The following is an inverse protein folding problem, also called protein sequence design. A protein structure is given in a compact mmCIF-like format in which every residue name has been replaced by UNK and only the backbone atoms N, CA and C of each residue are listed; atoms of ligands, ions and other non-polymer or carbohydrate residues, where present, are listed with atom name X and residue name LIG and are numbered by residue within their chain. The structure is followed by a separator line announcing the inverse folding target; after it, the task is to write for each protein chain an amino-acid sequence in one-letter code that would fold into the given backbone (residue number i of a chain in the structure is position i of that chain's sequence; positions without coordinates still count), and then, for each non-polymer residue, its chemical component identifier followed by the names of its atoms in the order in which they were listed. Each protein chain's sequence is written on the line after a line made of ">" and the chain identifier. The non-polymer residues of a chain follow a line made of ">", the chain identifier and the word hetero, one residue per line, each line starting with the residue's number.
data_IF_131015713522
#
_entry.id   IF_131015713522
#
_cell.length_a   1.000
_cell.length_b   1.000
_cell.length_c   1.000
_cell.angle_alpha   90.00
_cell.angle_beta   90.00
_cell.angle_gamma   90.00
#
_symmetry.space_group_name_H-M   'P 1'
#
loop_
_entity.id
_entity.type
_entity.pdbx_description
1 polymer ?
#
# COMPACT_ATOMS: atom_id res chain seq x y z
N UNK A 1 -26.34 18.54 54.02
CA UNK A 1 -26.51 20.49 53.70
C UNK A 1 -26.66 20.65 52.65
N UNK A 2 -27.57 21.54 51.87
CA UNK A 2 -27.51 21.74 50.38
C UNK A 2 -26.74 22.37 49.69
N UNK A 3 -24.86 22.43 50.02
CA UNK A 3 -24.22 23.23 49.97
C UNK A 3 -23.27 22.29 49.20
N UNK A 4 -23.08 20.66 49.75
CA UNK A 4 -22.46 19.93 49.06
C UNK A 4 -22.89 19.41 47.87
N UNK A 5 -24.04 19.27 48.00
CA UNK A 5 -24.50 19.03 46.42
C UNK A 5 -24.42 20.05 45.13
N UNK A 6 -24.34 21.57 45.55
CA UNK A 6 -24.00 22.43 44.71
C UNK A 6 -22.39 22.34 43.85
N UNK A 7 -21.81 22.08 45.25
CA UNK A 7 -20.14 21.78 44.97
C UNK A 7 -20.00 20.23 44.13
N UNK A 8 -20.81 19.36 44.21
CA UNK A 8 -20.47 18.16 43.71
C UNK A 8 -20.84 18.38 41.88
N UNK A 9 -22.03 19.38 41.75
CA UNK A 9 -22.42 19.58 40.57
C UNK A 9 -21.71 20.35 39.78
N UNK A 10 -21.23 21.19 40.60
CA UNK A 10 -19.92 22.65 39.70
C UNK A 10 -18.75 21.29 39.50
N UNK A 11 -18.30 20.43 40.08
CA UNK A 11 -17.09 19.47 39.89
C UNK A 11 -17.29 18.62 38.60
N UNK A 12 -18.50 18.05 38.30
CA UNK A 12 -18.97 17.43 37.35
C UNK A 12 -19.12 18.22 36.11
N UNK A 13 -19.82 19.26 36.36
CA UNK A 13 -19.58 20.11 35.04
C UNK A 13 -18.01 20.99 34.47
N UNK A 14 -17.41 20.69 35.46
CA UNK A 14 -15.67 21.07 35.02
C UNK A 14 -15.34 20.04 34.30
N UNK A 15 -15.83 18.74 34.84
CA UNK A 15 -15.35 17.80 34.62
C UNK A 15 -15.41 17.57 33.07
N UNK A 16 -17.16 17.78 32.42
CA UNK A 16 -17.72 17.99 31.97
C UNK A 16 -17.34 18.99 30.58
N UNK A 17 -16.77 19.94 31.08
CA UNK A 17 -16.49 20.91 30.45
C UNK A 17 -14.92 20.28 29.58
N UNK A 18 -14.17 19.92 30.95
CA UNK A 18 -12.73 19.64 30.24
C UNK A 18 -12.41 18.45 29.18
N UNK A 19 -13.35 17.43 29.47
CA UNK A 19 -14.24 16.33 28.81
C UNK A 19 -14.88 17.04 27.24
N UNK A 20 -15.60 17.77 27.07
CA UNK A 20 -15.75 18.61 25.58
C UNK A 20 -14.68 18.90 25.11
N UNK A 21 -13.85 20.05 25.58
CA UNK A 21 -12.72 20.49 25.21
C UNK A 21 -11.64 19.26 24.71
N UNK A 22 -11.67 18.21 25.06
CA UNK A 22 -10.76 17.24 24.00
C UNK A 22 -10.79 16.68 22.91
N UNK A 23 -11.94 16.97 22.55
CA UNK A 23 -12.54 16.82 21.37
C UNK A 23 -11.79 18.05 19.99
N UNK A 24 -10.77 18.82 20.29
CA UNK A 24 -10.28 19.32 19.27
C UNK A 24 -9.10 18.82 18.74
N UNK A 25 -8.77 18.50 17.41
CA UNK A 25 -7.55 17.94 16.71
C UNK A 25 -7.21 18.64 15.53
N UNK A 26 -6.00 18.33 15.08
CA UNK A 26 -5.01 18.82 14.03
C UNK A 26 -5.37 17.86 13.12
N UNK A 27 -5.74 18.50 11.93
CA UNK A 27 -4.72 17.34 10.59
C UNK A 27 -3.61 18.04 9.70
N UNK A 28 -2.72 17.35 9.61
CA UNK A 28 -1.42 17.89 8.94
C UNK A 28 -1.73 18.30 7.76
N UNK A 29 -0.92 18.55 6.88
CA UNK A 29 -0.92 18.81 4.99
C UNK A 29 -0.58 17.43 4.73
N UNK A 30 -0.11 16.99 4.92
CA UNK A 30 -0.01 15.26 4.07
C UNK A 30 -1.00 14.45 4.86
N UNK A 31 -2.24 14.87 6.41
CA UNK A 31 -3.07 13.55 6.13
C UNK A 31 -4.42 13.92 5.79
N UNK A 32 -5.31 13.04 6.18
CA UNK A 32 -6.77 13.37 5.77
C UNK A 32 -7.52 12.58 7.41
N UNK A 33 -8.35 13.21 7.87
CA UNK A 33 -8.94 13.01 8.85
C UNK A 33 -9.99 11.87 8.95
N UNK A 34 -10.16 10.60 9.00
CA UNK A 34 -11.43 9.98 8.72
C UNK A 34 -11.92 9.90 10.26
N UNK A 35 -13.21 10.52 10.92
CA UNK A 35 -13.77 10.54 11.73
C UNK A 35 -14.27 9.33 11.88
N UNK A 36 -14.51 8.31 12.74
CA UNK A 36 -15.64 7.12 13.29
C UNK A 36 -16.32 7.48 14.39
N UNK A 37 -17.71 7.22 14.18
CA UNK A 37 -18.80 7.32 15.02
C UNK A 37 -19.08 5.79 15.77
N UNK A 38 -18.88 5.40 16.63
CA UNK A 38 -19.02 4.59 17.66
C UNK A 38 -18.43 3.04 16.69
N UNK A 39 -17.52 3.24 15.84
CA UNK A 39 -16.79 2.17 15.03
C UNK A 39 -17.03 2.30 13.82
N UNK A 40 -17.77 3.22 13.16
CA UNK A 40 -18.66 3.41 11.68
C UNK A 40 -17.92 4.81 10.95
N UNK A 41 -17.82 4.82 9.79
CA UNK A 41 -17.01 5.81 9.50
C UNK A 41 -18.53 7.02 9.28
N UNK A 42 -18.21 7.82 9.63
CA UNK A 42 -18.95 9.35 9.60
C UNK A 42 -18.62 10.40 8.88
N UNK A 43 -17.74 10.76 8.44
CA UNK A 43 -16.82 12.12 7.96
C UNK A 43 -15.40 11.70 7.77
N UNK A 44 -14.99 12.92 6.57
CA UNK A 44 -13.85 13.11 6.33
C UNK A 44 -13.42 14.37 6.50
N UNK A 45 -12.20 14.81 6.92
CA UNK A 45 -11.87 16.14 7.38
C UNK A 45 -10.55 16.58 6.64
N UNK A 46 -10.62 17.49 5.95
CA UNK A 46 -9.61 17.87 5.44
C UNK A 46 -7.86 18.69 6.07
N UNK A 47 -7.00 19.04 6.21
CA UNK A 47 -5.69 19.67 6.69
C UNK A 47 -6.72 20.74 7.28
N UNK A 48 -6.14 21.20 8.56
CA UNK A 48 -6.69 22.03 9.41
C UNK A 48 -7.49 22.14 10.93
N UNK A 49 -7.42 22.95 12.02
CA UNK A 49 -8.42 22.11 12.67
C UNK A 49 -9.74 22.13 12.80
N UNK A 50 -9.93 20.93 13.60
CA UNK A 50 -11.11 20.27 13.77
C UNK A 50 -11.70 19.90 14.93
N UNK A 51 -13.31 19.76 15.15
CA UNK A 51 -13.60 18.87 16.13
C UNK A 51 -14.76 17.82 16.70
N UNK A 52 -13.88 16.68 16.80
CA UNK A 52 -14.74 15.46 17.15
C UNK A 52 -15.27 15.36 18.54
N UNK A 53 -16.63 14.64 18.84
CA UNK A 53 -16.97 14.13 19.80
C UNK A 53 -16.05 13.42 20.86
N UNK A 54 -15.43 14.06 21.88
CA UNK A 54 -14.75 13.17 22.74
C UNK A 54 -14.88 11.31 22.77
N UNK A 55 -14.13 10.72 22.84
CA UNK A 55 -13.75 9.67 23.03
C UNK A 55 -14.71 9.07 24.40
N UNK A 56 -16.04 8.49 24.48
CA UNK A 56 -15.64 6.76 23.24
C UNK A 56 -16.47 7.08 22.25
N UNK A 57 -17.29 8.46 22.17
CA UNK A 57 -18.00 8.76 21.09
C UNK A 57 -17.74 8.77 19.65
N UNK A 58 -16.23 9.57 19.19
CA UNK A 58 -15.71 9.53 18.28
C UNK A 58 -14.35 9.34 17.97
N UNK A 59 -13.57 9.03 17.27
CA UNK A 59 -12.48 8.35 17.35
C UNK A 59 -11.82 9.51 15.67
N UNK A 60 -10.91 9.30 15.60
CA UNK A 60 -10.24 10.11 14.49
C UNK A 60 -9.18 9.28 14.04
N UNK A 61 -9.05 8.86 12.69
CA UNK A 61 -7.68 8.10 12.18
C UNK A 61 -7.29 9.15 11.01
N UNK A 62 -5.57 9.25 11.18
CA UNK A 62 -5.01 10.28 10.32
C UNK A 62 -3.95 9.72 9.29
N UNK A 63 -4.36 8.72 8.28
CA UNK A 63 -3.94 8.22 7.33
C UNK A 63 -3.01 9.35 6.51
N UNK A 64 -1.62 9.06 6.47
CA UNK A 64 -0.65 9.95 5.21
C UNK A 64 -1.32 9.97 3.83
N UNK A 65 -2.51 10.83 3.28
CA UNK A 65 -2.31 10.52 1.96
C UNK A 65 -1.85 10.72 1.01
N UNK A 66 -1.03 11.60 0.85
CA UNK A 66 0.17 12.30 0.12
C UNK A 66 1.62 11.98 -0.19
N UNK A 67 1.79 10.91 0.96
CA UNK A 67 3.25 9.90 0.85
C UNK A 67 3.09 8.66 0.01
N UNK A 68 4.19 9.02 -0.66
CA UNK A 68 4.01 7.89 -1.78
C UNK A 68 5.00 6.40 -0.67
N UNK A 69 4.02 5.69 -1.22
CA UNK A 69 4.60 4.32 -0.44
C UNK A 69 5.01 3.90 -1.27
N UNK A 70 6.54 2.81 -0.94
CA UNK A 70 6.91 2.03 -1.94
C UNK A 70 6.89 0.40 -1.88
N UNK A 71 6.62 -0.70 -2.58
CA UNK A 71 6.73 -2.06 -2.20
C UNK A 71 8.24 -2.87 -3.50
N UNK A 72 8.95 -3.59 -2.57
CA UNK A 72 9.28 -4.50 -3.48
C UNK A 72 9.63 -5.78 -3.56
N UNK A 73 9.29 -6.07 -5.00
CA UNK A 73 9.13 -7.50 -5.05
C UNK A 73 10.01 -7.89 -5.91
N UNK A 74 10.31 -9.33 -5.24
CA UNK A 74 11.34 -10.30 -6.35
C UNK A 74 12.94 -9.67 -5.01
N UNK A 75 12.98 -9.22 -4.19
CA UNK A 75 14.18 -8.80 -3.22
C UNK A 75 13.88 -7.93 -1.90
N UNK A 76 14.71 -7.68 -1.07
CA UNK A 76 14.42 -7.11 0.16
C UNK A 76 15.53 -6.20 0.32
N UNK A 77 15.57 -5.00 0.53
CA UNK A 77 16.90 -4.47 1.07
C UNK A 77 17.60 -4.58 2.55
N UNK A 78 18.65 -4.91 2.77
CA UNK A 78 19.07 -4.97 4.13
C UNK A 78 19.61 -4.10 4.57
N UNK A 79 18.86 -3.67 6.13
CA UNK A 79 19.76 -2.62 6.66
C UNK A 79 19.36 -1.27 6.03
N UNK A 80 18.60 -0.75 5.17
CA UNK A 80 18.81 0.71 4.58
C UNK A 80 20.08 0.45 3.93
N UNK A 81 21.01 -0.15 3.72
CA UNK A 81 21.57 0.22 2.56
C UNK A 81 21.73 -0.82 1.71
N UNK A 82 21.49 0.23 0.29
CA UNK A 82 20.41 -0.16 -1.04
C UNK A 82 22.02 -1.25 -1.87
N UNK A 83 22.74 -1.45 -1.38
CA UNK A 83 23.85 -2.38 -2.25
C UNK A 83 24.02 -3.91 -1.42
N UNK A 84 23.09 -3.95 -0.31
CA UNK A 84 23.50 -5.58 0.44
C UNK A 84 21.75 -5.90 0.04
N UNK A 85 21.07 -6.83 -1.06
CA UNK A 85 19.62 -7.04 -1.50
C UNK A 85 19.66 -8.15 -1.17
N UNK A 86 18.72 -8.84 -0.39
CA UNK A 86 18.59 -10.46 -0.38
C UNK A 86 17.48 -10.91 -1.26
N UNK A 87 17.70 -11.97 -2.25
CA UNK A 87 16.68 -12.37 -3.03
C UNK A 87 15.61 -13.09 -2.50
N UNK A 88 14.26 -13.13 -3.01
CA UNK A 88 13.10 -13.59 -2.91
C UNK A 88 12.76 -14.82 -4.16
N UNK A 89 13.46 -15.53 -4.45
CA UNK A 89 12.66 -16.43 -5.49
C UNK A 89 11.73 -16.87 -6.08
N UNK A 90 10.75 -16.74 -5.02
CA UNK A 90 9.16 -16.96 -4.95
C UNK A 90 8.41 -15.72 -5.29
N UNK A 91 9.08 -14.56 -5.35
CA UNK A 91 8.23 -13.61 -6.13
C UNK A 91 9.21 -13.01 -7.04
N UNK A 92 10.08 -13.15 -7.95
CA UNK A 92 11.20 -12.97 -8.34
C UNK A 92 10.87 -13.75 -9.97
N UNK A 93 10.73 -15.13 -9.88
CA UNK A 93 10.70 -15.89 -10.70
C UNK A 93 9.04 -16.05 -11.79
N UNK A 94 9.37 -15.59 -12.85
CA UNK A 94 8.40 -15.49 -13.63
C UNK A 94 8.86 -16.60 -14.89
N UNK A 95 7.76 -17.09 -15.84
CA UNK A 95 7.87 -17.31 -17.10
C UNK A 95 7.04 -16.64 -18.12
N UNK A 96 7.85 -17.10 -19.14
CA UNK A 96 7.61 -16.08 -20.30
C UNK A 96 6.61 -16.54 -21.31
N UNK A 97 6.42 -16.09 -22.12
CA UNK A 97 5.49 -16.98 -23.31
C UNK A 97 5.70 -18.00 -24.23
N UNK A 98 7.75 -17.85 -24.44
CA UNK A 98 8.25 -19.05 -24.88
C UNK A 98 9.29 -19.81 -24.16
N UNK A 99 8.18 -20.63 -22.86
CA UNK A 99 8.35 -21.50 -21.84
C UNK A 99 9.83 -20.91 -21.15
N UNK A 100 10.54 -20.10 -21.06
CA UNK A 100 12.09 -19.80 -20.47
C UNK A 100 11.85 -19.09 -18.54
N UNK A 101 12.31 -19.42 -17.67
CA UNK A 101 12.54 -18.78 -16.69
C UNK A 101 13.45 -17.43 -16.78
N UNK A 102 12.55 -16.33 -16.35
CA UNK A 102 13.29 -14.92 -15.71
C UNK A 102 12.88 -14.58 -14.34
N UNK A 103 14.08 -13.89 -13.96
CA UNK A 103 14.00 -13.76 -12.83
C UNK A 103 14.21 -12.13 -12.84
N UNK A 104 12.86 -11.51 -12.38
CA UNK A 104 12.49 -10.56 -12.30
C UNK A 104 12.22 -9.54 -10.73
N UNK A 105 12.93 -8.38 -10.79
CA UNK A 105 13.02 -7.67 -9.21
C UNK A 105 12.08 -5.97 -9.79
N UNK A 106 10.96 -5.38 -9.36
CA UNK A 106 10.39 -4.80 -9.46
C UNK A 106 10.29 -3.88 -7.98
N UNK A 107 9.73 -2.35 -8.42
CA UNK A 107 8.99 -1.57 -7.30
C UNK A 107 8.04 -1.32 -7.75
N UNK A 108 7.32 -1.25 -6.94
CA UNK A 108 5.66 -0.20 -6.78
C UNK A 108 5.41 0.99 -6.28
N UNK A 109 5.65 1.76 -6.83
CA UNK A 109 5.13 3.08 -6.05
C UNK A 109 3.57 3.17 -6.00
N UNK A 110 3.29 3.62 -4.75
CA UNK A 110 1.54 3.67 -5.01
C UNK A 110 1.33 4.96 -3.84
N UNK A 111 0.06 5.66 -3.84
CA UNK A 111 -0.21 6.62 -2.26
C UNK A 111 -1.88 6.07 -2.55
N UNK A 112 -2.04 6.92 -1.27
CA UNK A 112 -3.87 6.69 -1.03
C UNK A 112 -4.15 7.82 -1.62
N UNK A 113 -5.30 7.56 -2.49
CA UNK A 113 -6.41 8.31 -3.09
C UNK A 113 -7.79 8.87 -2.20
N UNK A 114 -7.88 7.53 -1.86
CA UNK A 114 -9.42 7.83 -0.87
C UNK A 114 -9.09 7.22 0.70
N UNK A 115 -9.11 7.79 1.35
CA UNK A 115 -8.52 7.29 3.04
C UNK A 115 -9.23 6.33 3.53
N UNK A 116 -10.99 6.67 3.36
CA UNK A 116 -12.08 5.86 3.42
C UNK A 116 -11.84 4.31 2.93
N UNK A 117 -11.35 4.21 2.13
CA UNK A 117 -11.70 3.21 1.12
C UNK A 117 -10.86 2.13 1.60
N UNK A 118 -9.57 2.82 1.33
CA UNK A 118 -8.47 2.20 1.65
C UNK A 118 -8.26 1.46 3.13
N UNK A 119 -9.04 2.38 4.34
CA UNK A 119 -9.00 1.87 5.92
C UNK A 119 -10.17 0.90 5.98
N UNK A 120 -11.11 0.94 4.63
CA UNK A 120 -12.57 -0.28 5.40
C UNK A 120 -12.72 -1.46 4.31
N UNK A 121 -12.09 -0.84 3.31
CA UNK A 121 -12.32 -1.86 2.22
C UNK A 121 -11.78 -3.24 2.07
N UNK A 122 -10.49 -3.13 2.38
CA UNK A 122 -9.22 -3.75 2.54
C UNK A 122 -8.58 -4.46 3.69
N UNK A 123 -8.37 -5.46 4.33
CA UNK A 123 -7.88 -6.27 5.68
C UNK A 123 -6.19 -5.84 5.38
N UNK A 124 -5.82 -6.16 5.06
CA UNK A 124 -4.15 -5.56 4.53
C UNK A 124 -4.39 -5.03 3.23
N UNK A 125 -4.48 -3.44 2.50
CA UNK A 125 -3.72 -2.91 1.56
C UNK A 125 -2.67 -3.11 0.94
N UNK A 126 -1.68 -3.22 1.79
CA UNK A 126 0.02 -3.28 1.50
C UNK A 126 -0.21 -4.91 0.64
N UNK A 127 -0.38 -5.63 1.27
CA UNK A 127 -0.20 -7.37 0.94
C UNK A 127 -0.92 -7.36 -0.03
N UNK A 128 -2.15 -6.77 -0.26
CA UNK A 128 -3.80 -6.96 -1.42
C UNK A 128 -2.31 -6.36 -2.44
N UNK A 129 -1.85 -4.93 -2.55
CA UNK A 129 -1.06 -4.33 -3.50
C UNK A 129 0.01 -5.45 -4.08
N UNK A 130 0.93 -6.17 -3.49
CA UNK A 130 1.79 -6.79 -3.54
C UNK A 130 1.33 -7.73 -4.35
N UNK A 131 0.80 -8.66 -3.95
CA UNK A 131 0.25 -10.02 -4.49
C UNK A 131 -0.80 -9.43 -6.07
N UNK A 132 -1.46 -8.34 -6.21
CA UNK A 132 -1.86 -7.88 -7.16
C UNK A 132 -0.87 -7.73 -8.09
N UNK A 133 0.09 -6.42 -7.76
CA UNK A 133 1.63 -6.23 -8.73
C UNK A 133 2.22 -7.81 -9.05
N UNK A 134 2.56 -8.72 -8.42
CA UNK A 134 2.84 -9.70 -8.88
C UNK A 134 1.97 -10.46 -9.50
N UNK A 135 0.53 -11.05 -9.62
CA UNK A 135 0.04 -11.58 -10.77
C UNK A 135 -0.12 -10.51 -11.92
N UNK A 136 -0.13 -9.16 -11.74
CA UNK A 136 -0.26 -8.68 -12.96
C UNK A 136 0.98 -9.00 -13.81
N UNK A 137 2.20 -9.10 -13.23
CA UNK A 137 3.38 -8.53 -13.55
C UNK A 137 3.57 -10.01 -14.61
N UNK A 138 3.44 -11.10 -14.10
CA UNK A 138 3.10 -12.53 -14.04
C UNK A 138 2.54 -12.86 -15.48
N UNK A 139 1.40 -11.92 -16.01
CA UNK A 139 0.56 -11.98 -16.55
C UNK A 139 0.87 -11.66 -17.91
N UNK A 140 1.65 -10.42 -17.67
CA UNK A 140 1.90 -9.50 -18.78
C UNK A 140 3.63 -10.28 -18.97
N UNK A 141 4.60 -10.87 -18.29
CA UNK A 141 5.53 -11.92 -19.49
C UNK A 141 5.14 -13.01 -19.28
N UNK A 142 4.07 -13.50 -19.28
CA UNK A 142 3.64 -14.47 -20.03
C UNK A 142 2.77 -14.72 -21.05
N UNK A 143 3.12 -13.56 -21.47
CA UNK A 143 2.64 -13.21 -22.99
C UNK A 143 3.58 -12.15 -24.01
N UNK A 144 5.06 -12.26 -23.35
CA UNK A 144 6.09 -11.68 -24.38
C UNK A 144 7.12 -13.07 -23.72
N UNK A 145 8.19 -12.80 -25.43
CA UNK A 145 9.22 -13.80 -25.37
C UNK A 145 10.23 -13.28 -24.40
N UNK A 146 11.12 -14.13 -24.02
CA UNK A 146 12.39 -13.54 -23.43
C UNK A 146 13.24 -12.64 -23.66
N UNK A 147 13.22 -12.82 -25.01
CA UNK A 147 14.64 -11.55 -25.82
C UNK A 147 13.98 -10.33 -25.80
N UNK A 148 12.06 -9.82 -25.89
CA UNK A 148 11.75 -8.69 -25.43
C UNK A 148 11.85 -8.19 -24.56
N UNK A 149 11.84 -9.25 -23.28
CA UNK A 149 11.90 -9.52 -21.72
C UNK A 149 13.14 -8.25 -21.72
N UNK A 150 13.92 -9.19 -21.75
CA UNK A 150 15.87 -8.66 -21.85
C UNK A 150 15.82 -7.01 -22.56
N UNK A 151 15.68 -6.95 -23.34
CA UNK A 151 15.83 -5.70 -24.23
C UNK A 151 14.82 -4.63 -23.96
N UNK A 152 14.19 -4.48 -25.40
CA UNK A 152 13.19 -3.21 -25.30
C UNK A 152 11.65 -3.12 -25.24
N UNK A 153 11.36 -4.11 -24.15
CA UNK A 153 9.98 -4.22 -23.94
C UNK A 153 10.00 -3.35 -22.33
N UNK A 154 11.08 -3.00 -21.81
CA UNK A 154 10.81 -2.45 -20.57
C UNK A 154 9.87 -1.06 -20.09
N UNK A 155 9.90 -0.33 -21.24
CA UNK A 155 8.88 0.84 -20.84
C UNK A 155 7.65 0.41 -20.95
N UNK A 156 7.29 -0.52 -22.12
CA UNK A 156 5.97 -0.97 -22.32
C UNK A 156 5.40 -2.12 -21.40
N UNK A 157 6.14 -2.77 -20.30
CA UNK A 157 6.09 -3.81 -19.61
C UNK A 157 5.33 -3.23 -18.31
N UNK A 158 6.15 -1.90 -17.65
CA UNK A 158 6.15 -0.81 -16.83
C UNK A 158 5.02 0.09 -16.96
N UNK A 159 4.37 0.19 -18.51
CA UNK A 159 3.57 0.83 -18.93
C UNK A 159 1.55 0.39 -18.21
N UNK A 160 2.09 -0.99 -18.77
CA UNK A 160 1.03 -2.25 -18.91
C UNK A 160 0.83 -2.84 -17.68
N UNK A 161 1.85 -2.70 -17.06
CA UNK A 161 1.74 -3.01 -15.09
C UNK A 161 0.94 -2.08 -14.47
N UNK A 162 1.81 -0.65 -14.73
CA UNK A 162 0.95 0.19 -13.62
C UNK A 162 -0.66 0.51 -14.41
N UNK A 163 -1.22 0.36 -15.77
CA UNK A 163 -2.38 0.43 -16.19
C UNK A 163 -2.91 -0.85 -15.28
N UNK A 164 -2.38 -1.96 -15.88
CA UNK A 164 -3.08 -3.50 -15.20
C UNK A 164 -3.40 -3.34 -13.85
N UNK A 165 -2.62 -3.12 -13.02
CA UNK A 165 -2.88 -2.56 -11.57
C UNK A 165 -3.49 -1.86 -11.16
N UNK A 166 -3.52 -0.27 -11.45
CA UNK A 166 -4.42 0.52 -11.15
C UNK A 166 -6.27 0.21 -11.52
N UNK A 167 -6.26 -0.67 -12.58
CA UNK A 167 -7.84 -1.31 -12.92
C UNK A 167 -8.09 -2.59 -11.61
N UNK A 168 -7.14 -3.22 -11.20
CA UNK A 168 -7.02 -4.22 -10.43
C UNK A 168 -7.40 -3.77 -9.09
N UNK A 169 -6.95 -2.86 -8.99
CA UNK A 169 -6.97 -1.98 -7.59
C UNK A 169 -8.47 -1.20 -7.29
N UNK A 170 -8.30 -0.83 -8.51
CA UNK A 170 -9.58 0.12 -8.94
C UNK A 170 -11.34 -0.97 -8.71
N UNK A 171 -10.63 -1.85 -9.33
CA UNK A 171 -11.98 -2.91 -9.17
C UNK A 171 -12.64 -3.65 -7.66
N UNK A 172 -11.19 -3.64 -6.57
CA UNK A 172 -11.11 -4.01 -5.35
C UNK A 172 -11.74 -2.59 -4.26
N UNK A 173 -11.99 -1.75 -5.12
CA UNK A 173 -12.16 -0.62 -4.62
C UNK A 173 -11.20 -0.20 -3.26
N UNK A 174 -9.99 -0.40 -3.39
CA UNK A 174 -8.64 -0.30 -2.57
C UNK A 174 -8.90 1.53 -2.00
N UNK A 175 -8.99 2.25 -2.97
CA UNK A 175 -8.91 3.75 -2.61
C UNK A 175 -7.05 4.04 -2.43
N UNK A 176 -6.63 3.40 -3.60
CA UNK A 176 -4.80 3.45 -3.89
C UNK A 176 -4.79 3.97 -5.14
N UNK A 177 -3.75 4.75 -5.61
CA UNK A 177 -3.51 5.26 -7.16
C UNK A 177 -2.01 5.01 -7.05
N UNK A 178 -1.61 4.07 -8.11
CA UNK A 178 -0.55 3.63 -8.38
C UNK A 178 0.25 4.55 -9.48
N UNK A 179 1.33 4.83 -8.65
CA UNK A 179 1.99 5.83 -9.16
C UNK A 179 3.30 5.62 -10.15
N UNK A 180 3.92 4.54 -10.49
CA UNK A 180 4.90 3.87 -10.98
C UNK A 180 5.14 2.69 -10.87
N UNK A 181 5.43 2.03 -11.63
CA UNK A 181 6.09 0.59 -11.73
C UNK A 181 7.27 0.43 -12.29
N UNK A 182 8.26 0.05 -11.46
CA UNK A 182 9.63 0.30 -12.09
C UNK A 182 10.45 -1.21 -11.92
N UNK A 183 10.62 -1.51 -13.27
CA UNK A 183 11.65 -3.03 -13.48
C UNK A 183 13.04 -2.44 -13.25
N UNK A 184 13.38 -3.16 -12.42
CA UNK A 184 14.35 -2.42 -11.74
C UNK A 184 15.67 -3.96 -12.76
N UNK A 185 15.32 -5.28 -12.35
CA UNK A 185 16.30 -6.24 -12.97
C UNK A 185 15.48 -6.99 -13.88
N UNK A 186 15.68 -7.53 -14.72
CA UNK A 186 15.44 -8.69 -15.69
C UNK A 186 16.36 -9.47 -15.84
N UNK A 187 16.64 -10.76 -15.53
CA UNK A 187 18.13 -11.85 -15.13
C UNK A 187 17.19 -12.97 -16.29
N UNK A 188 17.62 -13.84 -16.95
CA UNK A 188 17.64 -15.07 -17.51
C UNK A 188 17.94 -15.75 -16.14
N UNK A 189 17.83 -16.93 -16.13
CA UNK A 189 17.94 -17.75 -15.08
C UNK A 189 19.54 -18.15 -14.94
N UNK A 190 19.76 -18.40 -13.31
CA UNK A 190 21.76 -18.56 -13.45
C UNK A 190 21.66 -19.95 -13.75
N UNK A 191 22.81 -19.95 -14.19
CA UNK A 191 23.82 -20.60 -14.88
C UNK A 191 23.27 -22.56 -14.27
N UNK A 192 23.01 -22.68 -13.65
CA UNK A 192 22.34 -23.87 -12.91
C UNK A 192 21.12 -24.31 -13.36
N UNK A 193 20.25 -23.38 -13.46
CA UNK A 193 19.05 -23.85 -14.45
C UNK A 193 18.93 -24.22 -15.81
N UNK A 194 19.74 -23.87 -16.68
CA UNK A 194 20.20 -23.79 -17.91
C UNK A 194 21.31 -25.43 -17.90
N UNK A 195 22.11 -25.40 -17.43
CA UNK A 195 22.55 -27.02 -17.02
C UNK A 195 21.86 -28.10 -16.86
N UNK A 196 20.61 -27.69 -16.05
CA UNK A 196 19.91 -28.93 -15.65
C UNK A 196 18.66 -29.21 -16.90
N UNK A 197 18.27 -28.18 -17.52
CA UNK A 197 17.56 -27.95 -18.71
C UNK A 197 18.37 -28.74 -19.85
N UNK A 198 19.24 -28.21 -20.20
CA UNK A 198 20.07 -29.12 -21.12
C UNK A 198 20.24 -30.70 -20.91
N UNK A 199 20.34 -31.29 -19.41
CA UNK A 199 20.51 -32.49 -19.40
C UNK A 199 19.25 -32.90 -19.49
N UNK A 200 18.02 -32.80 -19.57
CA UNK A 200 17.02 -33.20 -19.94
C UNK A 200 16.34 -33.55 -21.55
N UNK A 201 17.35 -32.36 -22.05
CA UNK A 201 17.40 -32.52 -23.56
C UNK A 201 18.59 -33.67 -24.34
N UNK A 202 19.10 -34.48 -23.44
CA UNK A 202 20.24 -35.44 -24.15
C UNK A 202 19.82 -36.11 -24.03
#
# INVERSE_FOLDING_TARGET
>A
GPSGNRFILLIVFIIFVIWLLSGFYSVGTQEQGIVLRFGDYSRTTQPGLHYHLPSPIERVLLPRVTSVNRIDIGFRALDGNSNARRDVSSESKMITGDENIVDIDFRVMWKISMAENFLFNLQDPEETVKVAAESVMRGIIGQIKIESALTDAKELIQSQARSKLQELVDEYGAGIEIRDVQLLSVNPPSEEVIDANNDVQR
#
